data_IF_647076313875
#
_entry.id   IF_647076313875
#
_cell.length_a   1.000
_cell.length_b   1.000
_cell.length_c   1.000
_cell.angle_alpha   90.00
_cell.angle_beta   90.00
_cell.angle_gamma   90.00
#
_symmetry.space_group_name_H-M   'P 1'
#
loop_
_entity.id
_entity.type
_entity.pdbx_description
1 polymer ?
#
# COMPACT_ATOMS: atom_id res chain seq x y z
N UNK A 1 1.90 0.61 5.74
CA UNK A 1 1.44 1.39 4.18
C UNK A 1 2.19 1.88 3.49
N UNK A 2 2.95 3.31 4.21
CA UNK A 2 3.58 3.81 3.31
C UNK A 2 5.01 3.46 2.98
N UNK A 3 6.00 2.47 3.94
CA UNK A 3 7.10 1.82 3.37
C UNK A 3 6.63 1.03 1.97
N UNK A 4 5.42 0.40 2.34
CA UNK A 4 4.92 -0.61 1.00
C UNK A 4 4.67 0.16 -0.12
N UNK A 5 3.92 1.28 0.05
CA UNK A 5 3.86 2.66 -1.26
C UNK A 5 5.18 2.70 -2.16
N UNK A 6 5.83 3.26 -0.73
CA UNK A 6 7.49 3.84 -1.33
C UNK A 6 8.42 2.60 -2.07
N UNK A 7 8.21 1.51 -2.09
CA UNK A 7 8.83 -0.03 -2.29
C UNK A 7 8.37 0.17 -3.76
N UNK A 8 6.83 0.21 -3.25
CA UNK A 8 6.39 -0.68 -5.27
C UNK A 8 6.19 0.91 -6.29
N UNK A 9 6.49 2.37 -5.87
CA UNK A 9 6.91 3.03 -6.25
C UNK A 9 8.20 2.94 -6.89
N UNK A 10 9.29 2.82 -6.22
CA UNK A 10 10.83 2.27 -6.68
C UNK A 10 10.70 1.02 -7.25
N UNK A 11 9.38 0.34 -8.02
CA UNK A 11 9.53 -0.71 -8.72
C UNK A 11 10.31 -1.83 -8.21
N UNK A 12 10.68 -2.57 -6.57
CA UNK A 12 11.02 -3.16 -5.69
C UNK A 12 10.15 -4.11 -5.19
N UNK A 13 8.95 -4.63 -5.92
CA UNK A 13 8.32 -5.71 -5.43
C UNK A 13 9.30 -6.99 -4.49
N UNK A 14 10.38 -7.41 -4.95
CA UNK A 14 10.79 -8.26 -4.00
C UNK A 14 10.97 -7.91 -2.34
N UNK A 15 11.44 -6.73 -2.23
CA UNK A 15 11.86 -6.35 -1.10
C UNK A 15 10.63 -5.61 -0.38
N UNK A 16 9.44 -5.12 -1.18
CA UNK A 16 7.99 -5.26 -0.50
C UNK A 16 7.45 -6.29 -0.04
N UNK A 17 7.66 -7.88 -0.59
CA UNK A 17 7.16 -8.54 0.11
C UNK A 17 6.65 -8.86 1.33
N UNK A 18 7.70 -8.49 2.53
CA UNK A 18 7.84 -8.82 3.75
C UNK A 18 6.50 -8.19 4.02
N UNK A 19 6.42 -6.90 3.55
CA UNK A 19 5.81 -5.51 4.12
C UNK A 19 4.82 -5.53 3.95
N UNK A 20 4.02 -6.08 2.37
CA UNK A 20 2.82 -6.70 2.11
C UNK A 20 2.04 -7.72 3.02
N UNK A 21 3.08 -8.92 3.42
CA UNK A 21 2.04 -9.61 4.27
C UNK A 21 1.80 -9.04 5.57
N UNK A 22 2.48 -8.00 5.97
CA UNK A 22 2.22 -7.77 7.08
C UNK A 22 1.16 -6.71 6.85
N UNK A 23 1.10 -5.67 5.89
CA UNK A 23 -0.44 -5.04 5.41
C UNK A 23 -1.41 -5.97 5.45
N UNK A 24 -1.24 -6.94 4.47
CA UNK A 24 -2.66 -8.21 4.40
C UNK A 24 -2.95 -8.54 5.87
N UNK A 25 -2.04 -8.79 6.76
CA UNK A 25 -2.36 -8.84 8.17
C UNK A 25 -3.16 -8.14 8.88
N UNK A 26 -3.04 -6.61 8.81
CA UNK A 26 -3.67 -5.56 9.42
C UNK A 26 -4.98 -4.93 8.86
N UNK A 27 -4.66 -5.27 7.93
CA UNK A 27 -5.64 -4.80 6.64
C UNK A 27 -6.82 -5.41 6.16
N UNK A 28 -6.11 -6.43 6.47
CA UNK A 28 -6.77 -8.01 5.46
C UNK A 28 -7.31 -7.77 4.04
N UNK A 29 -7.82 -6.71 3.70
CA UNK A 29 -7.91 -6.38 2.24
C UNK A 29 -7.23 -5.16 1.90
N UNK A 30 -7.05 -5.14 0.25
CA UNK A 30 -6.85 -3.86 -0.31
C UNK A 30 -8.04 -3.05 0.15
N UNK A 31 -8.98 -3.19 -0.01
CA UNK A 31 -9.97 -2.05 0.43
C UNK A 31 -9.71 -1.45 1.54
N UNK A 32 -9.56 -2.22 2.64
CA UNK A 32 -9.22 -1.98 4.01
C UNK A 32 -7.90 -1.08 4.19
N UNK A 33 -7.26 -1.27 3.28
CA UNK A 33 -5.94 -0.44 3.34
C UNK A 33 -6.61 1.46 2.64
N UNK A 34 -7.51 1.01 1.53
CA UNK A 34 -7.94 2.04 0.90
C UNK A 34 -8.91 2.56 1.94
N UNK A 35 -9.13 2.29 2.57
CA UNK A 35 -10.59 2.89 3.63
C UNK A 35 -9.38 3.50 4.78
N UNK A 36 -8.30 3.09 4.92
CA UNK A 36 -7.25 3.57 6.24
C UNK A 36 -6.67 5.04 5.28
N UNK A 37 -6.72 4.31 3.90
CA UNK A 37 -6.21 5.61 3.58
C UNK A 37 -6.50 7.19 3.24
N UNK A 38 -7.90 6.76 3.17
CA UNK A 38 -9.19 7.89 2.72
C UNK A 38 -9.37 8.93 4.05
N UNK A 39 -8.74 8.01 5.31
CA UNK A 39 -9.34 8.76 6.13
C UNK A 39 -8.29 9.21 6.59
N UNK A 40 -7.16 8.98 6.60
CA UNK A 40 -5.42 10.09 6.49
C UNK A 40 -5.03 10.58 6.08
N UNK A 41 -4.98 10.64 4.85
CA UNK A 41 -4.73 11.71 3.69
C UNK A 41 -5.83 12.10 2.81
N UNK A 42 -5.18 13.08 1.84
CA UNK A 42 -5.94 13.99 0.89
C UNK A 42 -5.93 12.93 -0.04
N UNK A 43 -7.34 13.13 -0.87
CA UNK A 43 -7.24 12.12 -1.75
C UNK A 43 -5.98 11.96 -3.08
N UNK A 44 -5.52 13.15 -3.45
CA UNK A 44 -4.74 12.95 -4.18
C UNK A 44 -3.29 11.89 -3.46
N UNK A 45 -2.88 12.34 -2.02
CA UNK A 45 -2.02 11.37 -2.11
C UNK A 45 -2.35 10.30 -1.60
N UNK A 46 -3.50 9.89 -0.96
CA UNK A 46 -3.58 8.34 -1.30
C UNK A 46 -3.79 7.85 -2.30
N UNK A 47 -4.38 8.32 -3.17
CA UNK A 47 -4.60 7.97 -4.48
C UNK A 47 -3.22 7.14 -4.77
N UNK A 48 -2.01 8.18 -4.82
CA UNK A 48 -0.38 7.76 -5.27
C UNK A 48 -0.33 6.57 -4.12
N UNK A 49 -0.46 6.87 -3.03
CA UNK A 49 -0.15 5.56 -1.82
C UNK A 49 -0.44 4.16 -2.93
N UNK A 50 -2.32 4.17 -2.85
CA UNK A 50 -2.63 3.00 -3.33
C UNK A 50 -1.95 2.65 -4.98
N UNK A 51 -1.77 3.34 -5.63
CA UNK A 51 -0.88 2.82 -6.93
C UNK A 51 0.12 2.17 -5.99
N UNK A 52 1.02 2.92 -5.40
CA UNK A 52 2.64 2.02 -5.33
C UNK A 52 2.28 0.95 -4.28
N UNK A 53 1.40 0.97 -3.43
CA UNK A 53 0.89 -0.72 -2.77
C UNK A 53 0.59 -1.75 -3.75
N UNK A 54 -0.39 -1.10 -5.13
CA UNK A 54 -0.63 -1.96 -5.79
C UNK A 54 0.45 -2.56 -6.66
N UNK A 55 1.55 -1.74 -6.69
CA UNK A 55 2.77 -2.06 -7.45
C UNK A 55 3.56 -3.14 -6.76
N UNK A 56 3.21 -2.68 -5.36
CA UNK A 56 4.21 -3.85 -4.59
C UNK A 56 3.84 -5.18 -4.03
N UNK A 57 2.69 -5.43 -4.86
CA UNK A 57 2.19 -6.55 -5.53
C UNK A 57 0.59 -6.93 -4.16
N UNK A 58 -0.23 -5.90 -3.82
CA UNK A 58 -1.01 -5.72 -2.62
C UNK A 58 -2.33 -5.15 -3.93
N UNK A 59 -2.87 -6.79 -4.04
CA UNK A 59 -4.28 -6.00 -4.86
C UNK A 59 -5.56 -6.69 -4.08
#
# INVERSE_FOLDING_TARGET
RYATAALGAMDRPADAAPMVARLRAIDGTIDGTAAYLRRTYVDSAAARLMDGIRRAGFH
#
